data_IF_936949864087
#
_entry.id   IF_936949864087
#
_cell.length_a   1.000
_cell.length_b   1.000
_cell.length_c   1.000
_cell.angle_alpha   90.00
_cell.angle_beta   90.00
_cell.angle_gamma   90.00
#
_symmetry.space_group_name_H-M   'P 1'
#
loop_
_entity.id
_entity.type
_entity.pdbx_description
1 polymer ?
#
# COMPACT_ATOMS: atom_id res chain seq x y z
N UNK A 1 -38.99 27.12 22.82
CA UNK A 1 -38.38 25.69 22.36
C UNK A 1 -37.03 25.97 21.72
N UNK A 2 -36.04 26.13 22.32
CA UNK A 2 -34.66 26.41 21.04
C UNK A 2 -34.57 25.04 21.14
N UNK A 3 -34.95 24.90 19.55
CA UNK A 3 -33.89 23.18 18.59
C UNK A 3 -32.52 23.99 19.08
N UNK A 4 -31.44 23.23 19.86
CA UNK A 4 -30.23 22.99 19.41
C UNK A 4 -29.84 22.14 18.12
N UNK A 5 -29.81 22.74 16.89
CA UNK A 5 -29.36 22.22 15.53
C UNK A 5 -27.81 21.40 16.04
N UNK A 6 -28.13 19.84 15.96
CA UNK A 6 -27.34 19.04 15.97
C UNK A 6 -26.62 19.25 14.63
N UNK A 7 -25.61 20.05 14.58
CA UNK A 7 -24.97 20.40 13.57
C UNK A 7 -24.17 19.16 12.67
N UNK A 8 -23.97 18.15 11.35
CA UNK A 8 -23.97 17.54 11.72
C UNK A 8 -22.07 17.09 11.77
N UNK A 9 -21.52 18.30 11.39
CA UNK A 9 -19.46 19.03 11.83
C UNK A 9 -19.80 18.29 12.96
N UNK A 10 -20.28 18.18 14.19
CA UNK A 10 -19.92 17.74 15.98
C UNK A 10 -20.12 16.25 15.65
N UNK A 11 -20.92 15.42 14.53
CA UNK A 11 -21.16 14.29 14.89
C UNK A 11 -20.17 13.68 14.79
N UNK A 12 -19.87 13.59 13.21
CA UNK A 12 -18.56 12.89 12.82
C UNK A 12 -16.70 12.92 13.40
N UNK A 13 -16.86 14.50 13.78
CA UNK A 13 -15.86 14.33 14.57
C UNK A 13 -15.77 13.60 15.92
N UNK A 14 -16.80 13.43 16.93
CA UNK A 14 -16.61 12.37 17.95
C UNK A 14 -16.70 11.55 17.40
N UNK A 15 -17.51 10.44 16.38
CA UNK A 15 -17.00 9.44 15.68
C UNK A 15 -15.68 8.53 15.79
N UNK A 16 -15.21 9.98 15.27
CA UNK A 16 -13.27 9.58 15.01
C UNK A 16 -13.12 9.37 17.19
N UNK A 17 -12.93 10.20 17.67
CA UNK A 17 -12.50 10.23 19.05
C UNK A 17 -12.98 9.03 19.82
N UNK A 18 -14.72 8.60 19.49
CA UNK A 18 -15.17 7.05 19.94
C UNK A 18 -13.98 6.18 19.66
N UNK A 19 -14.02 5.87 17.66
CA UNK A 19 -13.41 4.86 17.52
C UNK A 19 -12.10 4.80 17.85
N UNK A 20 -10.94 5.82 18.07
CA UNK A 20 -9.64 6.58 18.47
C UNK A 20 -9.72 5.33 19.95
N UNK A 21 -10.43 5.98 20.68
CA UNK A 21 -10.64 5.20 22.05
C UNK A 21 -11.09 3.70 21.99
N UNK A 22 -11.61 3.51 20.79
CA UNK A 22 -12.36 1.66 20.90
C UNK A 22 -10.99 1.09 20.64
N UNK A 23 -10.32 1.32 19.66
CA UNK A 23 -8.96 0.79 19.30
C UNK A 23 -7.63 0.91 19.81
N UNK A 24 -7.57 2.23 20.77
CA UNK A 24 -6.52 2.23 21.57
C UNK A 24 -6.36 1.38 23.28
N UNK A 25 -7.42 0.21 23.35
CA UNK A 25 -8.08 -0.42 23.83
C UNK A 25 -6.73 -1.73 23.80
N UNK A 26 -5.87 -2.17 24.70
CA UNK A 26 -5.12 -3.27 24.54
C UNK A 26 -5.75 -4.20 24.13
N UNK A 27 -6.33 -4.99 24.61
CA UNK A 27 -7.42 -5.78 24.31
C UNK A 27 -8.71 -6.06 23.36
N UNK A 28 -8.52 -4.94 22.48
CA UNK A 28 -9.39 -4.83 20.95
C UNK A 28 -9.39 -6.09 20.18
N UNK A 29 -10.45 -6.56 19.65
CA UNK A 29 -11.18 -7.95 18.62
C UNK A 29 -10.81 -7.78 17.96
N UNK A 30 -10.54 -8.80 16.97
CA UNK A 30 -10.81 -8.84 15.46
C UNK A 30 -12.09 -7.87 14.96
N UNK A 31 -13.72 -8.23 16.23
CA UNK A 31 -14.76 -7.97 16.24
C UNK A 31 -14.78 -6.26 16.61
N UNK A 32 -14.05 -5.65 17.44
CA UNK A 32 -14.55 -4.45 17.90
C UNK A 32 -13.67 -3.26 16.73
N UNK A 33 -12.76 -4.30 15.98
CA UNK A 33 -11.93 -3.31 14.80
C UNK A 33 -12.69 -3.49 13.26
N UNK A 34 -13.77 -4.70 13.25
CA UNK A 34 -15.13 -4.62 11.92
C UNK A 34 -16.10 -3.13 12.37
N UNK A 35 -16.20 -3.25 14.03
CA UNK A 35 -16.96 -2.20 13.97
C UNK A 35 -16.41 -0.61 14.29
N UNK A 36 -15.54 -0.55 14.41
CA UNK A 36 -14.72 0.62 14.13
C UNK A 36 -14.43 1.36 12.31
N UNK A 37 -14.59 0.05 11.40
CA UNK A 37 -14.35 0.07 10.11
C UNK A 37 -15.70 0.38 9.68
N UNK A 38 -16.53 -0.09 10.15
CA UNK A 38 -17.93 0.25 9.63
C UNK A 38 -18.38 1.15 10.32
N UNK A 39 -17.99 2.22 11.75
CA UNK A 39 -18.01 3.16 11.70
C UNK A 39 -17.51 4.38 11.11
N UNK A 40 -16.10 4.04 10.53
CA UNK A 40 -15.72 5.22 10.00
C UNK A 40 -15.77 5.25 8.60
N UNK A 41 -16.71 4.58 8.17
CA UNK A 41 -17.29 4.69 6.63
C UNK A 41 -17.57 6.16 6.33
N UNK A 42 -18.91 6.57 7.14
CA UNK A 42 -19.60 8.08 6.66
C UNK A 42 -18.67 8.91 7.07
N UNK A 43 -17.21 8.92 8.06
CA UNK A 43 -16.39 10.00 7.77
C UNK A 43 -15.34 9.95 6.97
N UNK A 44 -15.24 9.16 6.49
CA UNK A 44 -14.37 9.01 5.19
C UNK A 44 -15.03 10.15 3.88
N UNK A 45 -16.30 10.66 4.11
CA UNK A 45 -16.86 11.10 2.85
C UNK A 45 -17.41 12.13 3.02
N UNK A 46 -17.50 12.35 4.26
CA UNK A 46 -18.60 13.88 4.98
C UNK A 46 -17.49 15.13 4.56
N UNK A 47 -17.87 16.29 4.58
CA UNK A 47 -16.94 17.07 4.40
C UNK A 47 -16.30 18.12 5.49
N UNK A 48 -16.75 17.38 6.44
CA UNK A 48 -15.98 18.33 8.11
C UNK A 48 -15.32 17.17 7.65
N UNK A 49 -14.56 15.77 7.73
CA UNK A 49 -13.44 15.02 7.83
C UNK A 49 -12.88 14.76 6.54
N UNK A 50 -13.58 14.31 5.85
CA UNK A 50 -12.40 14.01 4.54
C UNK A 50 -11.62 14.74 3.92
N UNK A 51 -11.04 15.70 4.47
CA UNK A 51 -10.02 16.82 4.51
C UNK A 51 -8.67 16.64 5.93
N UNK A 52 -9.60 16.01 6.74
CA UNK A 52 -8.42 15.99 7.68
C UNK A 52 -7.77 14.49 7.71
N UNK A 53 -6.32 14.95 7.98
CA UNK A 53 -5.23 13.85 8.03
C UNK A 53 -5.49 12.80 8.69
N UNK A 54 -5.75 13.02 9.99
CA UNK A 54 -6.33 12.33 11.10
C UNK A 54 -7.88 11.29 10.95
N UNK A 55 -8.62 11.67 10.11
CA UNK A 55 -9.67 10.72 9.88
C UNK A 55 -8.88 10.08 8.41
N UNK A 56 -8.26 9.87 7.99
CA UNK A 56 -7.54 8.78 6.91
C UNK A 56 -6.44 8.09 7.52
N UNK A 57 -6.18 8.47 8.69
CA UNK A 57 -4.94 8.11 9.57
C UNK A 57 -5.30 6.88 10.78
N UNK A 58 -6.36 7.78 10.94
CA UNK A 58 -7.56 6.70 12.16
C UNK A 58 -8.12 5.74 11.30
N UNK A 59 -8.63 5.56 10.21
CA UNK A 59 -9.03 4.37 9.18
C UNK A 59 -7.78 3.62 8.95
N UNK A 60 -6.80 4.06 8.50
CA UNK A 60 -5.65 3.07 8.22
C UNK A 60 -5.03 2.78 9.48
N UNK A 61 -4.78 3.09 11.00
CA UNK A 61 -4.54 2.24 12.19
C UNK A 61 -6.03 0.50 12.04
N UNK A 62 -6.54 0.92 11.85
CA UNK A 62 -8.20 0.52 12.08
C UNK A 62 -8.00 -0.93 10.61
N UNK A 63 -7.72 -0.90 9.61
CA UNK A 63 -7.28 -1.55 8.48
C UNK A 63 -5.99 -2.32 8.97
N UNK A 64 -5.51 -1.71 10.03
CA UNK A 64 -3.89 -2.65 10.10
C UNK A 64 -4.19 -3.49 11.34
N UNK A 65 -4.93 -2.86 12.28
CA UNK A 65 -5.54 -3.70 13.38
C UNK A 65 -6.66 -5.06 13.04
N UNK A 66 -7.33 -4.58 11.70
CA UNK A 66 -7.77 -5.74 11.24
C UNK A 66 -7.05 -7.26 10.60
N UNK A 67 -5.75 -6.56 9.87
CA UNK A 67 -4.32 -7.55 9.47
C UNK A 67 -4.02 -8.06 10.82
N UNK A 68 -3.54 -7.26 11.53
CA UNK A 68 -2.95 -8.13 12.70
C UNK A 68 -3.55 -8.78 13.40
N UNK A 69 -5.35 -8.91 14.07
CA UNK A 69 -5.85 -9.80 14.08
C UNK A 69 -5.93 -11.04 13.88
N UNK A 70 -6.36 -11.15 12.33
CA UNK A 70 -6.54 -12.19 11.15
C UNK A 70 -5.37 -12.92 11.28
N UNK A 71 -3.65 -12.12 11.12
CA UNK A 71 -2.20 -12.82 11.21
C UNK A 71 -2.48 -13.32 12.41
N UNK A 72 -2.77 -12.98 13.41
CA UNK A 72 -2.65 -13.91 14.68
C UNK A 72 -3.58 -15.32 15.19
N UNK A 73 -4.65 -15.36 14.51
CA UNK A 73 -5.60 -16.29 14.04
C UNK A 73 -4.93 -17.14 13.34
N UNK A 74 -4.45 -16.86 11.98
CA UNK A 74 -3.81 -17.54 11.16
C UNK A 74 -2.65 -18.05 11.87
N UNK A 75 -1.73 -17.48 12.54
CA UNK A 75 -0.17 -18.37 13.54
C UNK A 75 -0.76 -19.04 14.45
N UNK A 76 -2.18 -18.56 15.02
CA UNK A 76 -2.41 -20.12 16.08
C UNK A 76 -3.97 -20.90 15.68
N UNK A 77 -3.56 -21.31 13.71
CA UNK A 77 -4.36 -21.70 13.16
C UNK A 77 -5.92 -21.92 13.37
N UNK A 78 -6.41 -20.73 13.85
CA UNK A 78 -7.59 -20.22 13.91
C UNK A 78 -8.57 -19.93 12.78
N UNK A 79 -9.51 -19.78 12.64
CA UNK A 79 -10.40 -19.81 11.33
C UNK A 79 -10.01 -18.12 11.14
N UNK A 80 -9.74 -18.04 10.09
CA UNK A 80 -9.86 -16.18 9.45
C UNK A 80 -10.39 -16.30 7.81
N UNK A 81 -10.27 -15.19 7.46
CA UNK A 81 -10.90 -14.81 6.20
C UNK A 81 -9.58 -14.44 5.31
N UNK A 82 -8.78 -14.68 4.73
CA UNK A 82 -7.36 -14.54 3.68
C UNK A 82 -7.90 -13.17 2.84
N UNK A 83 -8.77 -13.00 2.33
CA UNK A 83 -9.10 -11.62 1.59
C UNK A 83 -9.31 -10.37 2.39
N UNK A 84 -9.93 -10.48 3.44
CA UNK A 84 -10.28 -10.10 4.61
C UNK A 84 -8.88 -9.21 5.19
N UNK A 85 -7.74 -10.14 4.80
CA UNK A 85 -6.46 -9.91 5.75
C UNK A 85 -5.89 -9.29 5.41
N UNK A 86 -5.89 -10.07 3.62
CA UNK A 86 -5.14 -9.15 2.90
C UNK A 86 -5.52 -7.98 1.91
N UNK A 87 -7.03 -7.53 2.08
CA UNK A 87 -7.93 -6.77 1.55
C UNK A 87 -7.35 -5.53 2.38
N UNK A 88 -7.14 -6.05 3.96
CA UNK A 88 -7.17 -4.84 5.39
C UNK A 88 -5.69 -4.11 5.12
N UNK A 89 -4.37 -5.04 4.66
CA UNK A 89 -3.20 -4.57 4.37
C UNK A 89 -2.96 -3.37 3.17
N UNK A 90 -4.25 -3.15 1.73
CA UNK A 90 -4.21 -2.51 0.97
C UNK A 90 -5.03 -1.58 1.26
N UNK A 91 -5.94 -1.52 1.93
CA UNK A 91 -6.55 -0.68 2.73
C UNK A 91 -5.88 0.14 3.24
N UNK A 92 -5.23 -0.18 4.45
CA UNK A 92 -4.59 0.31 5.21
C UNK A 92 -2.92 1.57 4.61
N UNK A 93 -2.50 0.57 4.21
CA UNK A 93 -1.61 1.40 2.77
C UNK A 93 -2.34 3.23 2.28
N UNK A 94 -3.58 2.48 1.39
CA UNK A 94 -4.47 3.68 0.59
C UNK A 94 -4.50 4.23 1.09
N UNK A 95 -5.28 4.29 2.74
CA UNK A 95 -5.43 5.12 3.72
C UNK A 95 -4.45 6.09 4.54
N UNK A 96 -2.78 5.35 4.40
CA UNK A 96 -1.62 6.05 4.90
C UNK A 96 -1.65 7.12 3.75
N UNK A 97 -1.96 6.79 2.30
CA UNK A 97 -1.15 7.57 0.94
C UNK A 97 -2.09 8.88 1.27
N UNK A 98 -3.60 8.74 1.65
CA UNK A 98 -4.26 9.68 1.14
C UNK A 98 -4.00 10.81 2.75
N UNK A 99 -4.18 10.15 4.23
CA UNK A 99 -3.67 10.77 5.30
C UNK A 99 -2.27 11.92 4.60
N UNK A 100 -1.26 11.01 4.20
CA UNK A 100 -0.07 11.76 4.14
C UNK A 100 0.27 12.87 2.80
N UNK A 101 -0.94 12.73 1.91
CA UNK A 101 -1.11 13.75 1.12
C UNK A 101 -1.46 15.55 1.93
N UNK A 102 -2.81 15.08 3.30
CA UNK A 102 -3.32 15.86 4.18
C UNK A 102 -2.52 16.35 4.91
N UNK A 103 -1.68 15.42 5.70
CA UNK A 103 -0.77 15.99 7.03
C UNK A 103 0.46 17.05 5.98
N UNK A 104 0.54 17.60 5.06
CA UNK A 104 1.56 18.29 4.46
C UNK A 104 1.13 19.80 4.70
N UNK A 105 1.19 20.41 5.61
CA UNK A 105 1.10 22.15 5.97
C UNK A 105 2.22 22.93 5.39
N UNK A 106 2.24 23.85 4.33
CA UNK A 106 2.49 25.10 4.86
C UNK A 106 3.36 25.97 5.78
N UNK A 107 3.98 26.17 5.85
CA UNK A 107 4.38 27.41 7.12
C UNK A 107 4.42 28.51 6.50
N UNK A 108 3.84 29.40 6.94
CA UNK A 108 4.05 31.02 6.19
C UNK A 108 4.66 31.64 7.25
N UNK A 109 5.22 33.08 6.95
CA UNK A 109 5.20 33.99 8.03
C UNK A 109 3.90 34.84 8.23
N UNK A 110 4.44 35.69 9.01
CA UNK A 110 3.14 36.49 9.55
C UNK A 110 2.44 37.16 8.48
N UNK A 111 2.86 37.33 7.19
CA UNK A 111 2.64 38.23 6.14
C UNK A 111 1.66 37.50 5.17
N UNK A 112 1.86 35.76 5.55
CA UNK A 112 0.96 34.72 4.41
C UNK A 112 1.93 34.27 3.63
N UNK A 113 3.03 35.03 3.34
CA UNK A 113 4.24 34.14 2.30
C UNK A 113 4.79 32.82 3.22
N UNK A 114 5.22 32.25 1.88
CA UNK A 114 6.09 30.68 2.45
C UNK A 114 7.06 31.10 3.26
N UNK A 115 7.08 30.17 4.67
CA UNK A 115 8.58 30.31 4.88
C UNK A 115 9.48 29.30 3.94
N UNK A 116 10.74 30.03 4.16
CA UNK A 116 12.05 28.98 2.86
C UNK A 116 12.92 28.20 3.95
N UNK A 117 12.96 26.78 4.12
CA UNK A 117 13.95 26.32 4.83
C UNK A 117 15.28 26.61 4.06
N UNK A 118 16.00 26.98 5.27
CA UNK A 118 17.51 27.87 4.39
C UNK A 118 18.28 26.62 4.19
N UNK A 119 18.36 25.52 4.40
CA UNK A 119 19.14 24.14 4.17
C UNK A 119 19.10 23.71 2.57
N UNK A 120 17.81 23.91 2.48
CA UNK A 120 17.17 23.55 1.25
C UNK A 120 16.55 24.40 0.05
N UNK A 121 16.66 25.54 0.84
CA UNK A 121 15.62 26.97 -0.20
C UNK A 121 14.41 26.40 -0.74
N UNK A 122 13.87 25.31 -0.41
CA UNK A 122 12.27 25.17 -0.68
C UNK A 122 11.70 25.63 0.60
N UNK A 123 10.27 25.47 0.12
CA UNK A 123 9.14 25.64 1.08
C UNK A 123 8.95 24.91 2.26
N UNK A 124 9.20 25.38 3.28
CA UNK A 124 9.20 24.87 4.88
C UNK A 124 7.57 24.09 5.21
N UNK A 125 7.33 23.11 4.92
CA UNK A 125 6.61 22.54 5.78
C UNK A 125 6.46 21.48 6.86
N UNK A 126 5.19 21.50 7.55
CA UNK A 126 4.98 21.07 8.65
C UNK A 126 4.00 19.72 8.69
N UNK A 127 4.46 18.79 9.61
CA UNK A 127 3.70 17.73 9.49
C UNK A 127 3.64 16.87 10.38
N UNK A 128 2.35 16.27 11.06
CA UNK A 128 1.62 16.20 12.59
C UNK A 128 1.91 14.55 12.39
N UNK A 129 1.54 13.88 11.31
CA UNK A 129 1.43 12.45 11.42
C UNK A 129 2.03 11.46 10.46
N UNK A 130 3.10 12.03 9.47
CA UNK A 130 3.55 11.45 8.24
C UNK A 130 5.11 10.55 8.82
N UNK A 131 6.27 11.16 10.19
CA UNK A 131 6.50 10.63 10.65
C UNK A 131 6.41 8.50 10.83
N UNK A 132 5.17 8.96 11.95
CA UNK A 132 4.56 8.01 12.20
C UNK A 132 3.70 7.03 11.31
N UNK A 133 3.09 7.82 10.22
CA UNK A 133 2.38 6.95 8.81
C UNK A 133 3.59 5.91 8.37
N UNK A 134 4.85 7.10 8.10
CA UNK A 134 6.31 6.17 7.10
C UNK A 134 6.46 5.53 7.94
N UNK A 135 6.56 5.08 9.02
CA UNK A 135 7.16 4.23 10.58
C UNK A 135 6.19 2.81 10.36
N UNK A 136 4.94 3.27 10.21
CA UNK A 136 3.39 2.28 10.55
C UNK A 136 3.88 1.18 8.99
N UNK A 137 3.76 1.87 7.61
CA UNK A 137 3.93 1.39 6.30
C UNK A 137 5.17 0.19 6.54
N UNK A 138 6.36 0.86 6.86
CA UNK A 138 7.62 0.48 6.84
C UNK A 138 7.71 -1.17 7.54
N UNK A 139 6.63 -0.56 8.52
CA UNK A 139 6.65 -2.36 9.74
C UNK A 139 5.84 -3.46 9.24
N UNK A 140 5.15 -2.97 8.25
CA UNK A 140 4.43 -4.02 7.08
C UNK A 140 4.82 -4.55 5.92
N UNK A 141 6.35 -4.07 5.69
CA UNK A 141 7.14 -4.68 4.36
C UNK A 141 7.52 -5.65 3.85
N UNK A 142 7.36 -6.77 4.78
CA UNK A 142 6.97 -8.45 4.59
C UNK A 142 5.88 -8.70 4.69
N UNK A 143 5.01 -7.98 5.53
CA UNK A 143 3.92 -8.34 5.49
C UNK A 143 3.25 -7.91 4.02
N UNK A 144 3.06 -7.18 3.60
CA UNK A 144 3.21 -6.90 1.62
C UNK A 144 3.17 -7.90 0.87
N UNK A 145 4.21 -8.30 0.79
CA UNK A 145 5.21 -9.61 -0.15
C UNK A 145 4.10 -10.80 0.55
N UNK A 146 4.25 -11.32 1.38
CA UNK A 146 3.51 -12.17 2.08
C UNK A 146 1.95 -12.27 1.73
N UNK A 147 1.13 -11.69 1.79
CA UNK A 147 -0.22 -11.45 1.86
C UNK A 147 -0.34 -11.39 0.47
N UNK A 148 0.35 -10.77 -0.57
CA UNK A 148 0.26 -10.69 -2.22
C UNK A 148 0.55 -12.51 -2.44
N UNK A 149 1.13 -12.68 -1.95
CA UNK A 149 0.72 -14.31 -2.15
C UNK A 149 -0.46 -15.31 -1.37
N UNK A 150 -0.82 -14.95 -0.67
CA UNK A 150 -1.88 -15.34 -0.18
C UNK A 150 -3.12 -14.99 -0.71
N UNK A 151 -3.17 -13.87 -1.47
CA UNK A 151 -4.11 -13.30 -1.94
C UNK A 151 -3.74 -13.80 -3.37
N UNK A 152 -3.28 -13.92 -4.02
CA UNK A 152 -3.13 -14.91 -5.35
C UNK A 152 -3.75 -16.18 -5.39
N UNK A 153 -2.90 -16.96 -4.28
CA UNK A 153 -3.43 -18.48 -4.01
C UNK A 153 -5.26 -18.06 -3.96
N UNK A 154 -5.95 -17.18 -3.31
CA UNK A 154 -7.04 -16.81 -2.93
C UNK A 154 -7.92 -16.24 -4.54
N UNK A 155 -7.06 -16.02 -5.46
CA UNK A 155 -7.16 -15.50 -6.81
C UNK A 155 -8.11 -14.52 -6.68
N UNK A 156 -7.43 -13.64 -5.68
CA UNK A 156 -7.86 -11.97 -5.43
C UNK A 156 -6.47 -11.56 -6.44
N UNK A 157 -6.68 -11.52 -7.48
CA UNK A 157 -5.54 -11.03 -8.36
C UNK A 157 -5.57 -9.49 -8.51
N UNK A 158 -6.40 -8.90 -8.21
CA UNK A 158 -6.12 -7.39 -8.20
C UNK A 158 -5.32 -6.98 -6.96
N UNK A 159 -5.61 -7.66 -5.64
CA UNK A 159 -5.35 -6.99 -4.67
C UNK A 159 -3.84 -7.82 -4.15
N UNK A 160 -3.31 -9.06 -4.95
CA UNK A 160 -2.08 -9.44 -4.95
C UNK A 160 -0.96 -8.59 -5.75
N UNK A 161 -1.82 -8.35 -7.13
CA UNK A 161 -1.30 -6.99 -7.93
C UNK A 161 -0.79 -5.87 -7.22
N UNK A 162 -1.75 -5.55 -6.54
CA UNK A 162 -1.29 -4.24 -5.44
C UNK A 162 -0.38 -4.15 -4.01
N UNK A 163 -0.64 -5.36 -3.80
CA UNK A 163 0.48 -5.89 -2.35
C UNK A 163 1.72 -5.71 -3.00
N UNK A 164 2.56 -6.68 -3.91
CA UNK A 164 3.64 -6.54 -4.33
C UNK A 164 3.99 -5.29 -5.09
N UNK A 165 3.34 -4.12 -5.76
CA UNK A 165 3.53 -3.05 -5.97
C UNK A 165 3.81 -2.23 -4.97
N UNK A 166 3.17 -2.50 -3.54
CA UNK A 166 3.30 -1.55 -2.32
C UNK A 166 4.85 -2.36 -1.99
N UNK A 167 4.83 -3.15 -2.19
CA UNK A 167 5.65 -3.49 -1.22
C UNK A 167 7.23 -2.95 -2.16
N UNK A 168 7.41 -2.96 -3.43
CA UNK A 168 8.37 -2.70 -4.11
C UNK A 168 8.67 -0.89 -3.90
N UNK A 169 7.42 0.01 -3.89
CA UNK A 169 7.47 1.37 -3.67
C UNK A 169 8.39 1.74 -2.47
N UNK A 170 7.84 0.94 -1.65
CA UNK A 170 8.26 0.87 -0.11
C UNK A 170 9.69 0.59 -0.27
N UNK A 171 10.77 -0.49 -0.22
CA UNK A 171 11.37 -0.63 -0.60
C UNK A 171 12.85 0.18 -1.58
N UNK A 172 12.07 0.79 -2.68
CA UNK A 172 12.87 0.91 -3.63
C UNK A 172 12.83 3.04 -3.47
N UNK A 173 12.33 3.34 -2.09
CA UNK A 173 12.43 4.58 -2.14
C UNK A 173 13.50 5.19 -1.63
N UNK A 174 14.46 6.45 -2.34
CA UNK A 174 15.61 6.72 -2.24
C UNK A 174 16.47 6.81 -0.73
N UNK A 175 15.18 7.34 0.12
CA UNK A 175 15.60 7.10 1.74
C UNK A 175 15.99 5.78 1.93
N UNK A 176 15.50 4.85 1.91
CA UNK A 176 16.01 3.06 1.62
C UNK A 176 17.28 2.25 1.46
N UNK A 177 17.02 2.89 0.19
CA UNK A 177 18.12 2.93 -0.93
C UNK A 177 19.78 3.45 -0.35
N UNK A 178 19.37 4.76 0.39
CA UNK A 178 20.79 5.09 0.98
C UNK A 178 21.02 4.45 2.38
N UNK A 179 19.69 3.63 2.57
CA UNK A 179 20.29 3.38 4.33
C UNK A 179 20.40 1.57 4.28
N UNK A 180 20.97 1.31 2.85
CA UNK A 180 21.29 -0.20 3.02
C UNK A 180 20.44 -0.74 3.85
N UNK A 181 18.84 -0.36 3.86
CA UNK A 181 18.01 -1.41 4.76
C UNK A 181 17.38 -2.00 3.80
N UNK A 182 17.67 -2.49 2.75
CA UNK A 182 16.57 -3.18 1.58
C UNK A 182 17.14 -4.44 1.50
N UNK A 183 16.07 -5.11 0.76
CA UNK A 183 15.89 -6.69 0.41
C UNK A 183 16.99 -6.95 -0.54
N UNK A 184 17.78 -7.75 -0.66
CA UNK A 184 18.57 -7.93 -2.09
C UNK A 184 17.73 -7.54 -3.23
N UNK A 185 18.73 -6.90 -4.53
CA UNK A 185 17.88 -6.74 -5.56
C UNK A 185 17.13 -8.40 -6.05
N UNK A 186 17.59 -9.03 -6.15
CA UNK A 186 16.45 -10.57 -6.37
C UNK A 186 15.86 -10.80 -5.90
N UNK A 187 15.55 -11.07 -4.54
CA UNK A 187 13.99 -10.44 -4.27
C UNK A 187 13.35 -9.54 -4.04
N UNK A 188 13.85 -8.57 -4.70
CA UNK A 188 12.94 -7.01 -5.14
C UNK A 188 12.34 -7.28 -6.32
N UNK A 189 13.19 -8.29 -7.12
CA UNK A 189 12.89 -8.76 -8.90
C UNK A 189 12.12 -9.84 -8.29
N UNK A 190 11.59 -10.86 -8.08
CA UNK A 190 10.95 -11.57 -6.88
C UNK A 190 9.60 -11.19 -7.15
N UNK A 191 9.63 -10.05 -6.70
CA UNK A 191 8.54 -9.39 -6.23
C UNK A 191 7.77 -9.03 -7.58
N UNK A 192 8.80 -8.42 -8.38
CA UNK A 192 8.39 -7.92 -9.92
C UNK A 192 7.85 -8.76 -10.50
N UNK A 193 8.27 -10.16 -10.73
CA UNK A 193 7.97 -11.15 -11.60
C UNK A 193 6.22 -11.78 -11.06
N UNK A 194 6.03 -11.53 -9.38
CA UNK A 194 5.66 -12.05 -8.85
C UNK A 194 4.24 -11.46 -8.94
N UNK A 195 4.22 -9.88 -9.43
CA UNK A 195 3.37 -8.66 -9.77
C UNK A 195 3.11 -9.04 -11.52
N UNK A 196 4.13 -9.67 -11.89
CA UNK A 196 4.06 -9.38 -13.40
C UNK A 196 3.14 -10.83 -13.69
N UNK A 197 2.91 -12.12 -13.15
CA UNK A 197 2.08 -12.93 -13.26
C UNK A 197 0.71 -12.28 -12.47
N UNK A 198 0.29 -11.82 -11.60
CA UNK A 198 -1.11 -11.46 -11.55
C UNK A 198 -1.64 -10.62 -13.14
N UNK A 199 -0.10 -9.69 -13.00
CA UNK A 199 -0.78 -8.80 -14.26
C UNK A 199 -1.50 -9.30 -15.69
N UNK A 200 -0.55 -10.49 -15.81
CA UNK A 200 -1.15 -11.97 -17.27
C UNK A 200 -2.09 -12.36 -17.02
N UNK A 201 -3.00 -12.19 -15.48
CA UNK A 201 -3.88 -13.22 -14.90
C UNK A 201 -5.03 -11.98 -14.97
N UNK A 202 -4.86 -10.51 -14.71
CA UNK A 202 -6.11 -9.63 -15.17
C UNK A 202 -5.60 -8.58 -16.56
N UNK A 203 -5.26 -9.53 -17.45
CA UNK A 203 -4.85 -8.93 -18.75
C UNK A 203 -4.36 -7.49 -18.53
N UNK A 204 -3.74 -7.34 -17.67
CA UNK A 204 -2.71 -5.48 -17.97
C UNK A 204 -1.30 -6.08 -18.44
N UNK A 205 -1.47 -6.55 -19.98
CA UNK A 205 0.01 -7.13 -20.62
C UNK A 205 1.08 -6.17 -21.14
N UNK A 206 0.49 -5.11 -21.10
CA UNK A 206 1.87 -4.49 -21.35
C UNK A 206 2.26 -4.04 -20.16
N UNK A 207 1.74 -3.94 -18.99
CA UNK A 207 1.89 -4.18 -17.94
C UNK A 207 3.06 -4.96 -17.40
N UNK A 208 2.39 -6.16 -17.83
CA UNK A 208 3.23 -7.52 -17.20
C UNK A 208 4.32 -7.33 -18.28
N UNK A 209 4.39 -7.18 -19.39
CA UNK A 209 6.24 -6.76 -19.57
C UNK A 209 6.78 -5.79 -18.95
N UNK A 210 6.47 -4.77 -18.76
CA UNK A 210 7.37 -4.22 -18.14
C UNK A 210 8.02 -4.43 -16.64
N UNK A 211 6.95 -4.82 -15.59
CA UNK A 211 7.04 -6.14 -14.94
C UNK A 211 8.36 -6.79 -14.85
N UNK A 212 8.07 -8.16 -15.88
CA UNK A 212 9.06 -8.91 -16.42
C UNK A 212 10.44 -8.17 -16.58
N UNK A 213 10.41 -7.52 -16.98
CA UNK A 213 11.81 -6.78 -17.49
C UNK A 213 12.37 -5.86 -16.52
N UNK A 214 11.52 -5.47 -15.38
CA UNK A 214 12.48 -4.59 -14.06
C UNK A 214 12.73 -6.03 -13.65
N UNK A 215 11.64 -7.12 -13.58
CA UNK A 215 12.43 -8.20 -12.58
C UNK A 215 13.68 -9.15 -13.01
N UNK A 216 13.80 -9.14 -14.39
CA UNK A 216 15.25 -9.26 -14.79
C UNK A 216 16.10 -8.36 -14.97
N UNK A 217 16.05 -7.16 -14.83
CA UNK A 217 16.76 -5.88 -14.74
C UNK A 217 17.25 -6.20 -12.99
N UNK A 218 16.48 -6.54 -12.09
CA UNK A 218 16.70 -6.87 -11.17
C UNK A 218 17.50 -8.28 -10.28
N UNK A 219 17.92 -9.15 -11.46
CA UNK A 219 18.77 -10.43 -10.99
C UNK A 219 18.01 -11.61 -11.44
N UNK A 220 16.56 -11.35 -11.41
CA UNK A 220 15.45 -12.39 -12.02
C UNK A 220 16.02 -13.21 -13.35
N UNK A 221 16.49 -14.09 -13.56
CA UNK A 221 17.35 -13.99 -15.06
C UNK A 221 16.98 -15.61 -15.17
N UNK A 222 15.72 -16.64 -14.35
CA UNK A 222 15.19 -17.71 -14.60
C UNK A 222 14.50 -17.85 -16.14
N UNK A 223 14.64 -19.25 -16.73
CA UNK A 223 13.55 -19.48 -17.88
C UNK A 223 12.49 -18.71 -17.94
N UNK A 224 11.89 -18.99 -16.83
CA UNK A 224 10.11 -19.20 -16.42
C UNK A 224 10.03 -17.09 -16.62
N UNK A 225 11.08 -16.68 -16.28
CA UNK A 225 10.60 -15.24 -16.85
C UNK A 225 10.77 -14.79 -17.79
N UNK A 226 11.61 -15.26 -18.69
CA UNK A 226 11.99 -15.19 -20.39
C UNK A 226 10.79 -15.66 -20.82
N UNK A 227 10.20 -17.42 -20.86
CA UNK A 227 9.52 -18.01 -21.21
C UNK A 227 7.91 -17.27 -20.66
N UNK A 228 7.16 -16.70 -20.18
CA UNK A 228 6.35 -16.25 -19.70
C UNK A 228 6.06 -14.49 -20.43
N UNK A 229 7.17 -13.68 -20.14
CA UNK A 229 7.35 -12.59 -21.31
C UNK A 229 6.91 -12.77 -22.79
N UNK A 230 8.04 -13.82 -23.30
CA UNK A 230 7.87 -14.11 -24.72
C UNK A 230 6.07 -14.08 -25.21
N UNK A 231 5.29 -15.17 -24.04
CA UNK A 231 3.97 -15.28 -24.41
C UNK A 231 3.01 -14.34 -23.83
N UNK A 232 3.48 -13.19 -23.03
CA UNK A 232 3.18 -12.00 -23.02
C UNK A 232 2.83 -10.96 -24.12
N UNK A 233 4.20 -10.93 -25.17
CA UNK A 233 4.26 -10.15 -26.02
C UNK A 233 3.59 -11.02 -27.26
N UNK A 234 3.86 -12.11 -27.48
CA UNK A 234 2.97 -12.90 -28.16
C UNK A 234 1.44 -12.48 -28.38
N UNK A 235 0.98 -12.28 -27.46
CA UNK A 235 -0.39 -12.10 -26.81
C UNK A 235 -0.80 -10.42 -28.16
N UNK A 236 0.22 -9.73 -27.24
CA UNK A 236 0.33 -8.60 -27.62
C UNK A 236 0.61 -8.12 -29.01
N UNK A 237 0.98 -9.31 -29.67
CA UNK A 237 1.53 -8.92 -31.32
C UNK A 237 2.84 -8.24 -31.89
N UNK A 238 3.54 -8.33 -30.34
CA UNK A 238 4.66 -7.26 -30.31
C UNK A 238 5.73 -7.86 -30.55
N UNK A 239 5.80 -8.51 -31.84
CA UNK A 239 7.08 -9.46 -33.01
C UNK A 239 8.51 -9.20 -32.63
N UNK A 240 8.16 -7.67 -32.68
CA UNK A 240 9.93 -7.05 -32.40
C UNK A 240 10.15 -6.91 -30.93
N UNK A 241 9.31 -7.27 -30.24
CA UNK A 241 10.07 -7.33 -28.89
C UNK A 241 10.36 -8.44 -28.60
N UNK A 242 9.46 -9.16 -28.47
CA UNK A 242 9.36 -10.82 -28.85
C UNK A 242 10.72 -10.79 -29.17
N UNK A 243 11.49 -10.87 -30.58
CA UNK A 243 12.25 -11.57 -30.80
C UNK A 243 13.55 -11.05 -29.69
N UNK A 244 13.84 -9.71 -29.36
CA UNK A 244 14.49 -9.24 -28.55
C UNK A 244 14.85 -10.30 -26.95
N UNK A 245 14.03 -10.47 -26.78
CA UNK A 245 13.80 -10.95 -25.43
C UNK A 245 14.03 -12.32 -25.69
N UNK A 246 13.61 -13.17 -26.85
CA UNK A 246 13.81 -14.53 -27.29
C UNK A 246 15.40 -14.83 -27.34
N UNK A 247 15.68 -13.46 -27.85
CA UNK A 247 17.61 -13.53 -27.70
C UNK A 247 18.32 -13.52 -26.70
N UNK A 248 17.83 -12.76 -25.99
CA UNK A 248 18.12 -12.45 -24.68
C UNK A 248 18.22 -13.76 -23.85
N UNK A 249 16.89 -14.52 -23.98
CA UNK A 249 16.73 -16.06 -23.58
C UNK A 249 17.88 -17.16 -23.98
N UNK A 250 17.88 -16.85 -25.27
CA UNK A 250 18.83 -17.71 -25.79
C UNK A 250 20.32 -17.91 -25.57
N UNK A 251 20.68 -16.33 -25.20
CA UNK A 251 21.90 -16.10 -24.66
C UNK A 251 21.84 -16.98 -23.42
N UNK A 252 21.66 -16.44 -22.51
CA UNK A 252 21.23 -17.77 -21.47
C UNK A 252 21.37 -19.36 -21.21
N UNK A 253 20.35 -19.64 -22.17
CA UNK A 253 19.87 -21.25 -22.16
C UNK A 253 20.13 -21.87 -23.52
N UNK A 254 20.04 -21.23 -24.74
CA UNK A 254 20.13 -22.15 -25.68
C UNK A 254 18.41 -22.47 -26.11
#
# INVERSE_FOLDING_TARGET
>A
MAFFAFSPVNAQKRTLEEVKKSIGDLSADLKAYKNAQAKLKPALTNEATQDLAETWWLAARVEFGIYDKNRVNKSVGNSFDVKEMGNALVSGYDYCQKALKLDTILETNRDGTPKIDKATQKQKVKTKFSKEIWHKMMGYVVDYSAAGADLYKAKDMENAYKLWGIYYNLVTTPQQIVKHKVDPDTVIGEMRYFQAMAAVQLKKLREAHDLFTQARSLGVVKKSAFDHDINVLHQLGDTATMVKVTKEAYQLYG
#
